data_IF_072062499196
#
_entry.id   IF_072062499196
#
_cell.length_a   1.000
_cell.length_b   1.000
_cell.length_c   1.000
_cell.angle_alpha   90.00
_cell.angle_beta   90.00
_cell.angle_gamma   90.00
#
_symmetry.space_group_name_H-M   'P 1'
#
loop_
_entity.id
_entity.type
_entity.pdbx_description
1 polymer ?
#
# COMPACT_ATOMS: atom_id res chain seq x y z
N UNK A 1 31.25 -33.42 0.87
CA UNK A 1 30.65 -32.76 2.30
C UNK A 1 29.85 -33.56 2.87
N UNK A 2 30.30 -33.53 4.66
CA UNK A 2 29.83 -34.50 4.87
C UNK A 2 28.59 -33.58 6.15
N UNK A 3 27.72 -34.45 6.34
CA UNK A 3 26.28 -34.24 7.25
C UNK A 3 27.02 -33.95 8.30
N UNK A 4 26.77 -32.81 9.63
CA UNK A 4 27.00 -33.14 10.93
C UNK A 4 26.29 -33.35 12.05
N UNK A 5 24.73 -33.74 11.47
CA UNK A 5 23.93 -34.51 12.53
C UNK A 5 23.03 -33.73 13.59
N UNK A 6 22.75 -32.25 13.31
CA UNK A 6 22.10 -31.80 14.25
C UNK A 6 21.17 -30.65 13.79
N UNK A 7 21.06 -30.40 13.02
CA UNK A 7 20.04 -28.92 12.47
C UNK A 7 18.53 -29.42 12.43
N UNK A 8 17.93 -31.50 12.05
CA UNK A 8 16.73 -31.27 12.28
C UNK A 8 15.75 -31.74 13.27
N UNK A 9 15.14 -30.53 13.89
CA UNK A 9 14.74 -30.59 14.91
C UNK A 9 13.38 -31.69 14.72
N UNK A 10 12.89 -32.31 15.04
CA UNK A 10 11.59 -33.38 14.74
C UNK A 10 11.11 -33.11 15.70
N UNK A 11 9.66 -32.38 15.76
CA UNK A 11 8.65 -31.98 16.49
C UNK A 11 7.22 -31.86 15.59
N UNK A 12 6.55 -33.09 16.56
CA UNK A 12 4.71 -33.12 16.25
C UNK A 12 4.56 -31.63 16.26
N UNK A 13 4.11 -30.88 15.30
CA UNK A 13 2.79 -29.78 15.21
C UNK A 13 1.47 -30.61 15.75
N UNK A 14 1.59 -29.86 16.86
CA UNK A 14 -0.19 -30.21 17.85
C UNK A 14 -1.17 -29.51 17.25
N UNK A 15 -2.16 -29.37 17.75
CA UNK A 15 -3.39 -29.06 17.18
C UNK A 15 -4.01 -29.00 15.74
N UNK A 16 -3.70 -30.06 15.32
CA UNK A 16 -4.11 -30.42 13.80
C UNK A 16 -4.98 -31.50 14.25
N UNK A 17 -5.94 -31.39 13.36
CA UNK A 17 -6.97 -32.64 13.29
C UNK A 17 -6.24 -34.19 13.21
N UNK A 18 -6.45 -34.82 13.83
CA UNK A 18 -6.09 -36.18 13.46
C UNK A 18 -6.32 -36.90 12.22
N UNK A 19 -6.32 -36.12 10.92
CA UNK A 19 -6.88 -36.26 9.91
C UNK A 19 -5.69 -36.83 8.97
N UNK A 20 -5.51 -37.43 7.67
CA UNK A 20 -4.21 -37.96 7.12
C UNK A 20 -4.35 -36.25 6.65
N UNK A 21 -3.02 -36.16 6.84
CA UNK A 21 -2.06 -34.77 5.98
C UNK A 21 -2.07 -35.11 4.71
N UNK A 22 -2.81 -34.80 3.35
CA UNK A 22 -2.57 -35.14 2.34
C UNK A 22 -1.92 -34.07 1.24
N UNK A 23 -1.51 -32.81 1.38
CA UNK A 23 -1.24 -32.04 1.10
C UNK A 23 -0.54 -30.68 1.93
N UNK A 24 0.42 -30.04 1.51
CA UNK A 24 0.83 -28.65 2.62
C UNK A 24 1.35 -28.23 1.55
N UNK A 25 0.98 -26.35 1.82
CA UNK A 25 1.45 -25.05 1.00
C UNK A 25 2.13 -23.89 1.95
N UNK A 26 3.05 -23.18 1.74
CA UNK A 26 3.28 -22.09 3.13
C UNK A 26 4.03 -20.95 2.38
N UNK A 27 2.69 -20.05 2.61
CA UNK A 27 3.72 -18.54 2.02
C UNK A 27 4.57 -17.91 2.81
N UNK A 28 5.38 -18.45 1.70
CA UNK A 28 7.06 -17.40 2.03
C UNK A 28 7.10 -16.38 1.35
N UNK A 29 6.42 -15.17 1.41
CA UNK A 29 6.46 -14.11 0.64
C UNK A 29 6.83 -12.99 1.39
N UNK A 30 5.96 -12.94 2.47
CA UNK A 30 6.59 -12.01 4.13
C UNK A 30 5.60 -12.64 5.64
N UNK A 31 5.02 -13.26 5.07
CA UNK A 31 4.39 -13.69 6.51
C UNK A 31 5.22 -14.71 7.07
N UNK A 32 6.19 -14.74 7.88
CA UNK A 32 6.44 -16.42 8.61
C UNK A 32 5.74 -17.00 9.44
N UNK A 33 5.26 -17.72 8.80
CA UNK A 33 4.03 -18.62 10.29
C UNK A 33 2.85 -19.20 9.31
N UNK A 34 2.75 -18.37 8.38
CA UNK A 34 1.55 -19.35 7.50
C UNK A 34 1.55 -20.44 6.52
N UNK A 35 0.88 -21.28 6.79
CA UNK A 35 0.89 -22.67 6.89
C UNK A 35 -0.67 -22.91 6.14
N UNK A 36 -0.69 -23.75 5.40
CA UNK A 36 -1.83 -24.34 4.59
C UNK A 36 -1.54 -25.95 4.30
N UNK A 37 -2.89 -26.55 5.22
CA UNK A 37 -2.79 -28.05 5.18
C UNK A 37 -3.78 -28.68 4.43
N UNK A 38 -3.77 -29.53 3.54
CA UNK A 38 -5.10 -29.95 3.22
C UNK A 38 -4.81 -31.64 3.69
N UNK A 39 -6.42 -32.45 3.98
CA UNK A 39 -6.62 -33.38 4.51
C UNK A 39 -7.46 -34.06 3.96
N UNK A 40 -7.69 -35.67 4.15
CA UNK A 40 -8.10 -36.56 3.21
C UNK A 40 -9.37 -36.19 3.30
N UNK A 41 -10.55 -35.86 4.86
CA UNK A 41 -11.98 -35.78 4.55
C UNK A 41 -12.08 -34.68 5.34
N UNK A 42 -11.15 -34.07 6.02
CA UNK A 42 -11.66 -32.58 6.92
C UNK A 42 -11.62 -31.40 6.10
N UNK A 43 -11.26 -30.94 4.27
CA UNK A 43 -10.86 -29.98 4.14
C UNK A 43 -9.13 -29.26 3.86
N UNK A 44 -9.40 -28.03 3.60
CA UNK A 44 -8.00 -27.21 3.96
C UNK A 44 -8.20 -26.55 5.82
N UNK A 45 -7.06 -26.74 6.51
CA UNK A 45 -6.88 -26.20 7.87
C UNK A 45 -5.75 -25.18 7.32
N UNK A 46 -5.56 -23.81 7.66
CA UNK A 46 -4.52 -22.84 8.32
C UNK A 46 -3.93 -22.35 9.22
N UNK A 47 -3.14 -22.06 9.38
CA UNK A 47 -2.03 -21.54 10.51
C UNK A 47 -1.54 -20.08 10.31
N UNK A 48 -1.70 -19.20 11.33
CA UNK A 48 -0.78 -17.88 11.40
C UNK A 48 0.30 -17.81 11.86
N UNK A 49 0.63 -18.93 13.26
CA UNK A 49 1.55 -18.80 14.21
C UNK A 49 2.18 -20.13 13.80
N UNK A 50 3.08 -20.31 12.66
CA UNK A 50 3.78 -21.66 12.51
C UNK A 50 3.16 -22.94 13.32
N UNK A 51 2.09 -23.08 13.18
CA UNK A 51 1.06 -24.60 13.58
C UNK A 51 1.32 -24.51 14.84
N UNK A 52 1.29 -23.20 15.43
CA UNK A 52 0.73 -23.50 17.44
C UNK A 52 -0.78 -23.10 17.33
N UNK A 53 -1.16 -22.95 16.33
CA UNK A 53 -2.99 -22.86 16.55
C UNK A 53 -3.34 -23.10 14.85
N UNK A 54 -4.40 -23.89 14.68
CA UNK A 54 -5.27 -24.53 13.35
C UNK A 54 -6.37 -23.48 13.40
N UNK A 55 -6.97 -23.16 12.30
CA UNK A 55 -8.53 -22.81 11.84
C UNK A 55 -8.72 -23.57 10.24
N UNK A 56 -10.15 -24.05 10.79
CA UNK A 56 -10.64 -24.33 9.14
C UNK A 56 -10.38 -23.02 8.31
N UNK A 57 -10.09 -23.76 6.92
CA UNK A 57 -10.34 -23.09 5.44
C UNK A 57 -11.27 -23.54 4.42
N UNK A 58 -12.27 -24.06 4.48
CA UNK A 58 -13.59 -24.62 3.69
C UNK A 58 -15.06 -23.72 3.53
N UNK A 59 -14.61 -22.53 3.57
CA UNK A 59 -15.55 -21.86 3.06
C UNK A 59 -16.05 -21.93 1.62
N UNK A 60 -17.34 -22.08 1.25
CA UNK A 60 -17.66 -22.67 0.16
C UNK A 60 -16.92 -24.30 -1.14
N UNK A 61 -15.97 -24.54 -0.49
CA UNK A 61 -15.21 -25.76 -1.02
C UNK A 61 -16.46 -27.05 -1.25
N UNK A 62 -16.89 -27.25 -1.82
CA UNK A 62 -17.66 -28.47 -2.37
C UNK A 62 -17.11 -29.78 -2.18
N UNK A 63 -15.53 -30.04 -2.15
CA UNK A 63 -15.13 -31.16 -2.19
C UNK A 63 -14.11 -30.86 -1.06
N UNK A 64 -13.93 -31.94 0.22
CA UNK A 64 -13.27 -32.59 1.51
C UNK A 64 -12.12 -32.74 1.49
N UNK A 65 -12.06 -33.42 0.71
CA UNK A 65 -11.09 -34.36 0.11
C UNK A 65 -9.47 -33.41 -1.15
N UNK A 66 -9.02 -33.34 0.03
CA UNK A 66 -7.83 -32.20 -0.67
C UNK A 66 -6.62 -33.44 -0.98
N UNK A 67 -5.99 -33.04 -2.26
CA UNK A 67 -5.01 -33.96 -2.59
C UNK A 67 -4.01 -33.04 -2.93
N UNK A 68 -3.68 -31.96 -3.64
CA UNK A 68 -2.88 -30.79 -3.93
C UNK A 68 -3.00 -29.38 -3.23
N UNK A 69 -2.14 -28.56 -2.75
CA UNK A 69 -2.25 -27.03 -2.35
C UNK A 69 -1.20 -26.24 -3.31
N UNK A 70 -1.42 -25.30 -3.65
CA UNK A 70 -0.64 -24.85 -4.06
C UNK A 70 -0.41 -23.13 -4.21
N UNK A 71 0.28 -22.09 -3.75
CA UNK A 71 0.05 -20.70 -3.77
C UNK A 71 0.32 -19.99 -4.83
N UNK A 72 -0.15 -19.03 -5.38
CA UNK A 72 0.45 -18.25 -6.02
C UNK A 72 1.45 -17.40 -5.62
N UNK A 73 2.37 -17.00 -6.62
CA UNK A 73 3.27 -16.19 -6.64
C UNK A 73 3.33 -14.56 -7.31
N UNK A 74 2.06 -14.31 -7.69
CA UNK A 74 1.49 -13.19 -8.12
C UNK A 74 0.61 -12.47 -7.15
N UNK A 75 0.24 -11.40 -7.28
CA UNK A 75 -0.11 -10.65 -6.79
C UNK A 75 -2.27 -10.44 -7.39
N UNK A 76 -2.81 -10.64 -6.54
CA UNK A 76 -3.33 -11.19 -5.45
C UNK A 76 -3.18 -12.58 -5.41
N UNK A 77 -2.50 -12.70 -4.19
CA UNK A 77 -1.73 -14.72 -3.67
C UNK A 77 -3.38 -15.27 -3.52
N UNK A 78 -3.36 -16.10 -4.40
CA UNK A 78 -4.55 -17.06 -4.49
C UNK A 78 -3.82 -18.17 -4.22
N UNK A 79 -4.55 -19.07 -3.04
CA UNK A 79 -4.46 -20.51 -2.88
C UNK A 79 -5.44 -21.62 -3.54
N UNK A 80 -4.25 -21.91 -4.51
CA UNK A 80 -5.30 -23.45 -4.88
C UNK A 80 -5.28 -24.45 -4.47
N UNK A 81 -6.63 -25.27 -4.39
CA UNK A 81 -6.85 -26.66 -3.82
C UNK A 81 -7.42 -27.68 -4.87
N UNK A 82 -6.25 -28.91 -5.59
CA UNK A 82 -7.01 -29.70 -6.51
C UNK A 82 -7.55 -30.94 -5.12
N UNK A 83 -8.93 -30.93 -5.40
CA UNK A 83 -9.84 -32.09 -4.98
C UNK A 83 -10.09 -33.55 -5.60
N UNK A 84 -10.03 -34.45 -4.99
CA UNK A 84 -10.32 -35.80 -5.46
C UNK A 84 -11.70 -35.59 -6.44
N UNK A 85 -12.54 -35.43 -6.24
CA UNK A 85 -13.95 -35.54 -6.96
C UNK A 85 -14.28 -33.80 -7.62
N UNK A 86 -14.12 -32.50 -6.85
CA UNK A 86 -14.54 -31.54 -6.88
C UNK A 86 -13.63 -31.03 -8.10
N UNK A 87 -13.01 -30.91 -8.78
CA UNK A 87 -11.71 -30.55 -9.61
C UNK A 87 -10.76 -29.66 -8.86
N UNK A 88 -10.76 -28.01 -9.48
CA UNK A 88 -9.50 -27.56 -8.60
C UNK A 88 -10.01 -26.09 -7.94
N UNK A 89 -10.04 -25.75 -6.55
CA UNK A 89 -10.76 -24.99 -6.33
C UNK A 89 -10.03 -23.56 -5.61
N UNK A 90 -10.36 -21.95 -5.83
CA UNK A 90 -9.80 -20.90 -5.94
C UNK A 90 -9.86 -20.04 -4.67
N UNK A 91 -8.89 -19.50 -4.02
CA UNK A 91 -9.21 -18.32 -3.17
C UNK A 91 -8.22 -16.78 -2.85
N UNK A 92 -8.79 -16.26 -2.47
CA UNK A 92 -7.45 -15.02 -2.30
C UNK A 92 -6.77 -14.99 -0.96
N UNK A 93 -5.97 -15.66 -0.53
CA UNK A 93 -5.40 -15.53 0.75
C UNK A 93 -4.23 -14.06 1.42
N UNK A 94 -3.72 -13.45 0.18
CA UNK A 94 -3.31 -12.36 0.90
C UNK A 94 -2.99 -11.29 -0.19
N UNK A 95 -3.59 -9.86 -0.03
CA UNK A 95 -3.94 -8.94 -0.89
C UNK A 95 -2.63 -7.92 -0.62
N UNK A 96 -2.10 -7.48 -1.61
CA UNK A 96 -0.49 -6.69 -1.52
C UNK A 96 -0.52 -6.03 -0.61
N UNK A 97 0.30 -5.53 -0.09
CA UNK A 97 0.55 -4.73 1.57
C UNK A 97 1.76 -4.50 1.47
N UNK A 98 2.66 -3.60 0.75
CA UNK A 98 3.44 -3.32 0.11
C UNK A 98 4.88 -3.03 1.28
N UNK A 99 4.40 -1.88 2.78
CA UNK A 99 4.50 -1.22 4.00
C UNK A 99 4.33 -2.22 4.95
N UNK A 100 3.76 -3.25 4.99
CA UNK A 100 3.48 -4.14 6.11
C UNK A 100 2.57 -3.35 7.24
N UNK A 101 1.84 -2.23 7.13
CA UNK A 101 1.29 -1.66 8.43
C UNK A 101 -0.39 -2.72 8.18
N UNK A 102 -0.41 -3.37 7.74
CA UNK A 102 -1.77 -4.24 7.19
C UNK A 102 -2.80 -3.33 7.14
N UNK A 103 -2.51 -2.54 6.18
CA UNK A 103 -3.85 -1.82 5.60
C UNK A 103 -3.31 -2.35 3.92
N UNK A 104 -4.21 -3.07 3.18
CA UNK A 104 -3.70 -3.43 1.79
C UNK A 104 -3.67 -2.19 0.82
N UNK A 105 -2.57 -2.68 -0.23
CA UNK A 105 -2.27 -1.38 -1.09
C UNK A 105 -3.92 -0.56 -1.62
N UNK A 106 -4.84 -1.67 -2.00
CA UNK A 106 -5.89 -0.97 -2.80
C UNK A 106 -6.94 -0.27 -1.95
N UNK A 107 -6.49 0.01 -0.53
CA UNK A 107 -7.38 0.85 0.32
C UNK A 107 -6.36 1.62 1.05
N UNK A 108 -5.13 1.21 0.53
CA UNK A 108 -4.56 1.72 1.62
C UNK A 108 -4.00 3.40 1.39
N UNK A 109 -4.16 4.31 2.04
CA UNK A 109 -3.66 6.55 1.71
C UNK A 109 -2.31 6.48 1.35
N UNK A 110 -1.38 5.72 1.64
CA UNK A 110 0.11 5.77 1.78
C UNK A 110 0.77 4.64 1.23
N UNK A 111 0.50 3.63 0.08
CA UNK A 111 0.93 2.33 0.61
C UNK A 111 2.44 1.86 0.03
N UNK A 112 2.98 2.82 0.91
CA UNK A 112 4.81 2.89 0.43
C UNK A 112 5.20 3.18 1.51
N UNK A 113 4.64 3.82 2.76
CA UNK A 113 4.71 4.25 4.04
C UNK A 113 3.77 4.02 4.91
N UNK A 114 4.21 3.15 6.26
CA UNK A 114 3.72 2.47 7.03
C UNK A 114 2.95 3.60 8.06
N UNK A 115 1.50 3.74 8.04
CA UNK A 115 0.42 4.40 8.53
C UNK A 115 -0.42 3.69 9.16
N UNK A 116 -0.41 2.83 9.38
CA UNK A 116 -1.96 1.93 10.48
C UNK A 116 -3.13 2.92 10.55
N UNK A 117 -2.87 3.96 11.17
CA UNK A 117 -4.01 5.21 11.30
C UNK A 117 -4.62 5.65 9.96
N UNK A 118 -4.54 5.73 9.00
CA UNK A 118 -4.69 6.06 7.35
C UNK A 118 -5.38 7.57 7.83
N UNK A 119 -4.39 8.29 8.48
CA UNK A 119 -5.10 9.86 8.94
C UNK A 119 -4.91 10.58 7.53
N UNK A 120 -6.27 11.41 7.37
CA UNK A 120 -6.03 12.00 5.65
C UNK A 120 -6.70 13.18 6.06
N UNK A 121 -6.11 14.70 6.24
CA UNK A 121 -7.03 15.47 7.03
C UNK A 121 -7.42 16.71 6.17
N UNK A 122 -7.33 16.49 4.79
CA UNK A 122 -7.86 17.13 3.66
C UNK A 122 -9.06 16.39 2.63
N UNK A 123 -8.85 14.82 3.10
CA UNK A 123 -10.06 13.85 1.84
C UNK A 123 -9.43 13.92 0.48
N UNK A 124 -8.13 14.26 0.02
CA UNK A 124 -7.71 14.01 -1.42
C UNK A 124 -7.50 12.52 -1.77
N UNK A 125 -7.51 11.41 -0.36
CA UNK A 125 -6.72 10.00 -0.31
C UNK A 125 -5.42 9.51 -0.50
N UNK A 126 -5.03 10.73 -0.58
CA UNK A 126 -3.19 10.55 0.10
C UNK A 126 -3.28 10.70 2.06
N UNK A 127 -2.71 9.87 1.93
CA UNK A 127 -2.36 10.34 3.44
C UNK A 127 -1.28 11.01 4.10
N UNK A 128 -1.82 11.67 5.42
CA UNK A 128 -1.02 12.57 5.89
C UNK A 128 0.84 12.68 6.12
N UNK A 129 1.38 11.41 5.89
CA UNK A 129 2.43 10.69 6.10
C UNK A 129 3.13 10.57 4.76
N UNK A 130 2.34 10.24 3.38
CA UNK A 130 2.95 10.97 2.72
C UNK A 130 2.37 11.75 1.22
N UNK A 131 1.88 12.83 2.01
CA UNK A 131 1.09 13.78 1.33
C UNK A 131 1.95 14.96 1.67
N UNK A 132 2.47 15.71 0.65
CA UNK A 132 2.61 16.93 0.21
C UNK A 132 2.33 18.29 0.62
N UNK A 133 0.52 18.01 0.72
CA UNK A 133 -0.27 19.26 0.98
C UNK A 133 -0.62 18.80 2.06
N UNK A 134 -0.31 17.94 3.08
CA UNK A 134 -1.38 17.78 4.15
C UNK A 134 -2.73 18.03 4.81
N UNK A 135 -2.68 19.81 4.25
CA UNK A 135 -4.24 20.53 4.62
C UNK A 135 -5.16 20.84 3.40
N UNK A 136 -4.48 20.72 2.37
CA UNK A 136 -4.89 21.04 0.87
C UNK A 136 -5.13 19.96 -0.31
N UNK A 137 -6.45 19.20 -0.52
CA UNK A 137 -5.93 18.59 -1.55
C UNK A 137 -5.67 18.62 -2.91
N UNK A 138 -4.53 17.65 -3.30
CA UNK A 138 -3.94 17.73 -4.12
C UNK A 138 -3.60 15.78 -4.23
N UNK A 139 -4.70 15.10 -4.74
CA UNK A 139 -4.11 13.79 -4.97
C UNK A 139 -3.28 13.74 -6.16
N UNK A 140 -2.65 14.36 -7.23
CA UNK A 140 -1.96 14.02 -8.19
C UNK A 140 -0.43 14.58 -7.42
N UNK A 141 -0.19 14.93 -5.95
CA UNK A 141 0.86 15.12 -5.52
C UNK A 141 1.95 16.06 -6.59
N UNK A 142 1.87 16.77 -7.15
CA UNK A 142 2.55 17.31 -8.03
C UNK A 142 3.65 17.92 -7.24
N UNK A 143 4.78 18.38 -7.36
CA UNK A 143 5.75 19.04 -6.89
C UNK A 143 6.78 19.15 -8.08
N UNK A 144 6.65 20.47 -8.60
CA UNK A 144 7.73 20.57 -9.69
C UNK A 144 9.30 20.76 -9.31
N UNK A 145 9.54 20.96 -8.06
CA UNK A 145 10.90 21.91 -7.65
C UNK A 145 11.69 20.50 -6.85
N UNK A 146 10.91 19.75 -6.18
CA UNK A 146 11.18 18.21 -5.80
C UNK A 146 11.56 18.90 -4.41
N UNK A 147 10.89 19.97 -3.86
CA UNK A 147 11.15 20.40 -2.69
C UNK A 147 10.85 19.79 -1.14
N UNK A 148 9.88 18.87 -1.27
CA UNK A 148 8.62 17.87 -0.80
C UNK A 148 7.53 18.92 -0.25
N UNK A 149 6.84 20.25 -1.20
CA UNK A 149 5.93 20.55 -0.69
C UNK A 149 5.40 20.54 -2.20
N UNK A 150 3.59 20.33 -2.48
CA UNK A 150 3.20 20.10 -3.61
C UNK A 150 2.73 21.48 -4.09
N UNK A 151 2.67 21.99 -5.81
CA UNK A 151 2.16 23.09 -5.80
C UNK A 151 1.05 23.46 -5.92
N UNK A 152 0.43 22.73 -5.17
CA UNK A 152 -1.14 23.46 -4.30
C UNK A 152 -1.20 23.81 -3.11
N UNK A 153 0.03 23.89 -2.46
CA UNK A 153 0.57 24.41 -1.22
C UNK A 153 1.81 25.61 -0.99
N UNK A 154 1.93 25.59 -2.26
CA UNK A 154 3.11 25.79 -2.65
C UNK A 154 3.54 27.16 -3.52
N UNK A 155 3.09 28.55 -3.11
CA UNK A 155 3.14 29.42 -3.69
C UNK A 155 4.47 30.78 -3.08
N UNK A 156 5.27 30.19 -2.78
CA UNK A 156 6.35 31.07 -2.96
C UNK A 156 7.36 31.26 -3.91
N UNK A 157 6.24 31.35 -4.90
CA UNK A 157 7.46 31.67 -6.33
C UNK A 157 8.92 32.18 -6.04
N UNK A 158 9.39 33.04 -4.98
CA UNK A 158 10.52 33.53 -5.35
C UNK A 158 11.45 32.87 -3.97
N UNK A 159 10.89 32.21 -3.06
CA UNK A 159 11.60 31.57 -2.29
C UNK A 159 12.52 32.58 -1.38
N UNK A 160 11.26 33.50 -0.68
CA UNK A 160 11.69 34.64 0.49
C UNK A 160 11.47 33.80 2.44
N UNK A 161 10.54 32.49 1.97
CA UNK A 161 9.69 32.13 2.87
C UNK A 161 8.33 32.70 3.28
N UNK A 162 7.81 33.60 2.78
CA UNK A 162 6.32 34.34 2.55
C UNK A 162 5.73 34.21 1.19
N UNK A 163 4.66 33.81 1.27
CA UNK A 163 3.65 33.94 0.43
C UNK A 163 3.22 35.63 0.12
N UNK A 164 3.77 36.58 -0.66
CA UNK A 164 3.52 37.71 0.05
C UNK A 164 2.84 38.67 -2.06
N UNK A 165 3.02 39.85 -1.46
CA UNK A 165 2.34 40.38 -3.18
C UNK A 165 3.96 40.39 -4.24
N UNK A 166 5.20 39.72 -3.75
CA UNK A 166 6.15 39.80 -4.73
C UNK A 166 5.55 38.53 -5.32
N UNK A 167 5.08 37.49 -4.63
CA UNK A 167 5.05 36.24 -5.30
C UNK A 167 3.43 36.62 -6.49
N UNK A 168 2.89 37.59 -6.36
CA UNK A 168 1.83 37.80 -7.11
C UNK A 168 2.11 38.43 -8.26
N UNK A 169 3.18 39.42 -8.28
CA UNK A 169 4.08 40.27 -8.88
C UNK A 169 4.87 39.11 -10.17
N UNK A 170 5.35 38.06 -9.61
CA UNK A 170 5.40 37.02 -10.49
C UNK A 170 4.94 36.13 -11.27
N UNK A 171 3.90 35.41 -10.39
CA UNK A 171 2.95 34.73 -11.43
C UNK A 171 2.36 35.81 -12.21
N UNK A 172 1.59 36.60 -12.18
CA UNK A 172 1.34 37.97 -12.99
C UNK A 172 2.36 38.41 -14.16
N UNK A 173 3.32 38.35 -13.84
CA UNK A 173 4.89 38.11 -15.53
C UNK A 173 4.73 37.17 -15.96
N UNK A 174 3.62 35.54 -15.43
CA UNK A 174 4.01 34.48 -16.24
C UNK A 174 2.26 34.30 -16.68
N UNK A 175 1.77 34.82 -16.41
CA UNK A 175 0.39 34.81 -17.18
C UNK A 175 0.52 34.26 -19.02
N UNK A 176 -0.60 33.35 -18.84
CA UNK A 176 -0.37 32.86 -19.75
C UNK A 176 0.72 32.15 -20.80
N UNK A 177 1.59 31.65 -19.74
CA UNK A 177 2.67 30.60 -19.86
C UNK A 177 2.53 29.66 -19.71
N UNK A 178 2.96 28.39 -19.79
CA UNK A 178 3.33 27.38 -19.42
C UNK A 178 4.22 27.17 -18.01
N UNK A 179 4.86 28.06 -17.54
CA UNK A 179 5.74 28.05 -16.55
C UNK A 179 5.26 27.32 -15.58
N UNK A 180 6.03 26.17 -15.09
CA UNK A 180 5.60 24.92 -14.21
C UNK A 180 5.52 24.82 -13.06
N UNK A 181 6.26 26.01 -12.49
CA UNK A 181 6.50 26.77 -11.17
C UNK A 181 5.48 27.23 -10.64
N UNK A 182 4.96 28.57 -11.63
CA UNK A 182 3.46 29.32 -11.70
C UNK A 182 2.46 28.50 -11.60
N UNK A 183 2.24 27.26 -12.52
CA UNK A 183 1.17 26.46 -12.32
C UNK A 183 0.50 25.55 -11.51
N UNK A 184 0.09 26.75 -10.14
CA UNK A 184 -0.29 25.40 -8.75
C UNK A 184 -1.56 24.54 -9.35
N UNK A 185 -2.24 24.73 -10.56
CA UNK A 185 -3.22 24.03 -10.51
C UNK A 185 -3.02 22.50 -10.96
N UNK A 186 -1.43 22.59 -12.16
CA UNK A 186 -1.42 21.51 -12.89
C UNK A 186 -2.30 21.19 -14.05
N UNK A 187 -3.00 22.17 -14.19
CA UNK A 187 -3.79 22.41 -15.87
C UNK A 187 -3.13 22.85 -16.98
N UNK A 188 -1.74 23.15 -16.95
CA UNK A 188 -0.68 23.62 -17.76
C UNK A 188 -0.61 24.57 -18.51
N UNK A 189 -1.20 25.87 -17.47
CA UNK A 189 -1.32 27.37 -18.52
C UNK A 189 -1.28 27.79 -16.28
N UNK A 190 -0.77 29.32 -16.69
CA UNK A 190 -0.92 30.00 -15.80
C UNK A 190 -1.92 30.97 -15.44
N UNK A 191 -2.82 30.79 -15.06
CA UNK A 191 -3.94 31.61 -15.17
C UNK A 191 -4.81 32.55 -14.19
N UNK A 192 -5.96 32.53 -14.11
CA UNK A 192 -6.70 33.00 -12.95
C UNK A 192 -6.58 32.05 -12.06
N UNK A 193 -6.73 31.00 -12.00
CA UNK A 193 -6.95 29.80 -11.29
C UNK A 193 -5.82 29.79 -10.46
N UNK A 194 -4.77 29.71 -10.64
CA UNK A 194 -3.35 29.53 -9.69
C UNK A 194 -3.46 31.06 -9.17
N UNK A 195 -3.93 32.43 -9.61
CA UNK A 195 -3.68 33.31 -9.03
C UNK A 195 -4.53 33.29 -7.25
N UNK A 196 -6.19 32.69 -7.94
CA UNK A 196 -6.73 32.29 -6.95
C UNK A 196 -6.59 31.37 -5.66
N UNK A 197 -5.49 30.37 -6.12
CA UNK A 197 -4.75 29.58 -5.21
C UNK A 197 -3.83 30.46 -4.37
N UNK A 198 -2.79 31.34 -5.30
CA UNK A 198 -1.54 32.13 -4.25
C UNK A 198 -2.43 32.83 -3.24
N UNK A 199 -3.65 33.59 -3.93
CA UNK A 199 -4.90 34.05 -2.76
C UNK A 199 -4.82 33.74 -1.24
N UNK A 200 -5.24 32.31 -1.81
CA UNK A 200 -5.47 31.79 -0.58
C UNK A 200 -4.57 31.46 0.37
N UNK A 201 -3.32 31.74 0.52
CA UNK A 201 -2.14 31.56 0.77
C UNK A 201 -1.28 32.44 1.17
N UNK A 202 -1.92 33.79 1.39
CA UNK A 202 -1.00 35.13 1.29
C UNK A 202 -0.57 35.20 3.36
N UNK A 203 0.00 35.45 3.39
CA UNK A 203 0.46 35.64 4.80
C UNK A 203 0.33 34.21 5.49
N UNK A 204 0.14 32.76 4.87
CA UNK A 204 0.07 31.78 5.43
C UNK A 204 2.03 31.01 5.73
N UNK A 205 2.16 30.56 6.01
CA UNK A 205 3.85 29.80 6.12
C UNK A 205 3.82 29.14 4.91
N UNK A 206 4.94 29.51 3.92
CA UNK A 206 4.62 28.24 3.16
C UNK A 206 4.96 26.92 3.14
N UNK A 207 4.41 26.06 2.30
CA UNK A 207 5.94 24.97 2.42
C UNK A 207 6.91 25.47 1.92
N UNK A 208 8.43 25.42 2.67
CA UNK A 208 9.45 25.82 1.40
C UNK A 208 9.47 25.70 0.34
N UNK A 209 10.06 26.62 -0.26
CA UNK A 209 10.05 26.80 -2.09
C UNK A 209 9.41 26.42 -2.97
N UNK A 210 8.67 27.08 -4.00
CA UNK A 210 8.23 26.43 -4.84
C UNK A 210 9.14 26.70 -5.94
N UNK A 211 10.38 27.32 -5.78
CA UNK A 211 11.72 27.46 -6.57
C UNK A 211 12.64 26.90 -5.93
N UNK A 212 13.04 25.34 -5.95
CA UNK A 212 14.36 24.80 -5.01
C UNK A 212 15.46 25.99 -5.53
N UNK A 213 16.11 25.95 -3.98
CA UNK A 213 17.17 26.23 -3.75
C UNK A 213 18.55 25.74 -4.78
#
# INVERSE_FOLDING_TARGET
>A
TVWNGSDWIWGKIQGLPTDEITAIAIDLSKRPGVIYVGTLSAGVFFSRDSGNSWTTFNEDLGDLHITKLAISETEPKMLYAGTAYGGVWSRVIAILDTDGDGVPDEIDNCPTIFNIGQLDDDNDLVGNLCDNCSVLSNADQRDTDDDGFGNMCDADLNNDGLVTVTDFLILRGVLNTADQDADLNGDGLVTVTDFLILRGQLNQPPGPSGLAP
#
